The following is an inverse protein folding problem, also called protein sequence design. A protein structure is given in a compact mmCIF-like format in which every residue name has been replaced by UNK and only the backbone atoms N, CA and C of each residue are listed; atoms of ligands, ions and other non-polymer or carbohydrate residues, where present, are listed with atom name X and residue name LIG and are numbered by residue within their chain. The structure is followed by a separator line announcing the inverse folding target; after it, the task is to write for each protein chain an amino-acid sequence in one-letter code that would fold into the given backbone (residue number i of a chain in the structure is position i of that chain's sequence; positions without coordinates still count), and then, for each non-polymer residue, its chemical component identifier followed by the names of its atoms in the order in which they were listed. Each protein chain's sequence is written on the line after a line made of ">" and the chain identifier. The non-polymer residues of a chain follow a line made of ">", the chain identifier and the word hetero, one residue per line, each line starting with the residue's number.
data_IF_072061202323
#
_entry.id   IF_072061202323
#
_cell.length_a   1.000
_cell.length_b   1.000
_cell.length_c   1.000
_cell.angle_alpha   90.00
_cell.angle_beta   90.00
_cell.angle_gamma   90.00
#
_symmetry.space_group_name_H-M   'P 1'
#
loop_
_entity.id
_entity.type
_entity.pdbx_description
1 polymer ?
#
# COMPACT_ATOMS: atom_id res chain seq x y z
N UNK A 1 -4.11 -25.03 -0.13
CA UNK A 1 -5.32 -24.24 0.62
C UNK A 1 -5.00 -22.88 -0.22
N UNK A 2 -6.49 -22.45 -0.56
CA UNK A 2 -6.05 -21.53 -1.21
C UNK A 2 -6.31 -19.95 -0.10
N UNK A 3 -5.06 -19.68 0.22
CA UNK A 3 -5.16 -18.35 1.01
C UNK A 3 -5.40 -17.08 0.68
N UNK A 4 -6.27 -17.03 0.49
CA UNK A 4 -7.14 -15.65 -0.27
C UNK A 4 -6.36 -14.98 1.00
N UNK A 5 -5.54 -14.43 0.86
CA UNK A 5 -5.59 -13.33 1.96
C UNK A 5 -6.25 -11.83 1.91
N UNK A 6 -6.62 -11.60 3.12
CA UNK A 6 -8.02 -10.23 2.43
C UNK A 6 -6.92 -8.81 1.94
N UNK A 7 -7.63 -8.31 1.34
CA UNK A 7 -7.20 -7.12 -0.09
C UNK A 7 -7.61 -5.59 1.41
N UNK A 8 -6.28 -5.01 1.46
CA UNK A 8 -6.13 -4.14 2.51
C UNK A 8 -6.03 -2.73 1.31
N UNK A 9 -7.04 -1.67 1.78
CA UNK A 9 -6.85 -0.37 1.67
C UNK A 9 -5.87 0.42 2.26
N UNK A 10 -5.12 1.45 1.66
CA UNK A 10 -4.22 2.13 3.40
C UNK A 10 -4.41 3.83 2.15
N UNK A 11 -4.81 4.59 2.87
CA UNK A 11 -4.85 5.94 2.66
C UNK A 11 -3.95 6.30 3.76
N UNK A 12 -2.77 7.41 3.58
CA UNK A 12 -1.88 8.44 4.64
C UNK A 12 -0.81 7.63 4.24
N UNK A 13 -0.07 7.35 3.05
CA UNK A 13 1.65 7.13 3.10
C UNK A 13 2.38 8.00 3.29
N UNK A 14 2.20 8.65 4.27
CA UNK A 14 3.44 9.56 4.99
C UNK A 14 4.25 8.91 5.24
N UNK A 15 5.82 9.57 5.88
CA UNK A 15 6.53 9.00 6.14
C UNK A 15 6.00 7.57 7.51
N UNK A 16 5.22 8.11 8.23
CA UNK A 16 4.84 6.62 9.37
C UNK A 16 4.03 6.42 8.91
N UNK A 17 2.83 6.13 7.95
CA UNK A 17 1.80 5.23 7.33
C UNK A 17 3.06 4.36 6.59
N UNK A 18 4.22 4.69 5.87
CA UNK A 18 5.01 3.78 4.65
C UNK A 18 5.11 2.74 5.37
N UNK A 19 5.90 2.57 6.56
CA UNK A 19 6.64 1.52 7.41
C UNK A 19 5.23 0.54 8.05
N UNK A 20 4.20 0.97 7.81
CA UNK A 20 3.18 0.20 8.40
C UNK A 20 2.40 -0.98 7.18
N UNK A 21 2.59 0.04 6.38
CA UNK A 21 1.63 0.11 4.16
C UNK A 21 3.21 -1.01 3.95
N UNK A 22 4.36 -1.21 4.34
CA UNK A 22 5.46 -1.73 3.96
C UNK A 22 5.13 -3.08 4.34
N UNK A 23 5.05 -3.16 5.86
CA UNK A 23 4.88 -4.61 7.00
C UNK A 23 3.69 -5.36 6.50
N UNK A 24 2.41 -4.60 5.96
CA UNK A 24 1.86 -5.57 5.27
C UNK A 24 1.55 -6.31 3.71
N UNK A 25 2.45 -5.07 2.91
CA UNK A 25 2.71 -5.75 2.18
C UNK A 25 3.49 -7.36 1.71
N UNK A 26 4.94 -6.86 2.98
CA UNK A 26 5.53 -7.91 3.39
C UNK A 26 5.06 -9.09 3.71
N UNK A 27 3.96 -9.19 4.82
CA UNK A 27 3.48 -9.66 5.04
C UNK A 27 2.51 -10.85 4.22
N UNK A 28 2.16 -10.20 3.30
CA UNK A 28 1.91 -10.72 1.26
C UNK A 28 0.73 -10.52 1.30
N UNK A 29 -0.14 -9.30 2.11
CA UNK A 29 -1.22 -9.16 1.77
C UNK A 29 -1.66 -8.38 0.46
N UNK A 30 -2.16 -8.47 -0.61
CA UNK A 30 -2.79 -7.53 -1.56
C UNK A 30 -3.01 -5.97 -1.51
N UNK A 31 -1.79 -5.29 -1.41
CA UNK A 31 -2.12 -3.83 -0.66
C UNK A 31 -2.31 -2.83 -1.94
N UNK A 32 -3.39 -2.27 -1.84
CA UNK A 32 -3.89 -0.70 -2.13
C UNK A 32 -3.63 0.35 -1.55
N UNK A 33 -2.47 1.29 -2.24
CA UNK A 33 -2.21 2.36 -1.59
C UNK A 33 -3.08 3.83 -2.21
N UNK A 34 -3.49 4.76 -1.52
CA UNK A 34 -3.75 5.84 -2.43
C UNK A 34 -2.96 7.31 -1.78
N UNK A 35 -2.35 7.44 -2.99
CA UNK A 35 -0.96 8.27 -2.73
C UNK A 35 -1.93 9.97 -2.91
N UNK A 36 -1.34 10.96 -2.25
CA UNK A 36 -1.58 12.45 -2.85
C UNK A 36 -0.76 13.34 -2.96
N UNK A 37 0.09 13.85 -2.23
CA UNK A 37 1.00 15.35 -2.66
C UNK A 37 2.56 14.70 -2.25
N UNK A 38 2.59 13.67 -1.69
CA UNK A 38 4.44 12.78 -1.54
C UNK A 38 3.92 11.92 -2.19
N UNK A 39 4.91 11.34 -3.32
CA UNK A 39 5.24 10.41 -3.95
C UNK A 39 6.07 9.76 -3.54
N UNK A 40 6.95 10.10 -3.12
CA UNK A 40 8.37 9.07 -2.66
C UNK A 40 7.83 7.95 -2.07
N UNK A 41 7.23 7.96 -1.03
CA UNK A 41 6.85 6.64 -0.59
C UNK A 41 5.45 5.77 -0.92
N UNK A 42 4.61 6.41 -1.79
CA UNK A 42 3.66 5.86 -2.64
C UNK A 42 4.13 5.01 -3.77
N UNK A 43 5.66 6.04 -4.55
CA UNK A 43 6.45 5.07 -5.74
C UNK A 43 7.20 3.65 -5.05
N UNK A 44 8.02 4.14 -3.74
CA UNK A 44 8.98 3.10 -3.11
C UNK A 44 7.24 1.90 -2.70
N UNK A 45 6.42 2.03 -2.36
CA UNK A 45 5.55 0.95 -2.13
C UNK A 45 4.60 0.45 -3.17
N UNK A 46 4.54 1.16 -4.09
CA UNK A 46 4.43 0.49 -5.93
C UNK A 46 5.89 -0.22 -6.34
N UNK A 47 6.91 -0.22 -6.03
CA UNK A 47 8.03 -0.55 -6.86
C UNK A 47 7.64 -1.97 -6.17
N UNK A 48 7.59 -2.02 -4.65
CA UNK A 48 7.38 -3.33 -3.58
C UNK A 48 6.22 -4.46 -4.20
N UNK A 49 5.31 -3.54 -5.30
CA UNK A 49 4.03 -4.64 -5.94
C UNK A 49 3.21 -4.31 -4.87
N UNK A 50 3.19 -2.83 -3.81
CA UNK A 50 1.87 -2.21 -4.12
C UNK A 50 1.40 -2.06 -4.86
N UNK A 51 -0.55 -1.88 -5.23
CA UNK A 51 -1.05 -1.40 -6.26
C UNK A 51 -1.49 0.54 -5.53
N UNK A 52 -1.26 1.33 -7.01
CA UNK A 52 -2.18 2.80 -6.64
C UNK A 52 -3.16 3.31 -6.93
N UNK A 53 -4.19 3.53 -6.06
CA UNK A 53 -5.85 4.08 -6.64
C UNK A 53 -5.66 5.51 -6.62
N UNK A 54 -6.27 5.59 -8.02
CA UNK A 54 -6.03 7.32 -8.06
C UNK A 54 -7.31 7.54 -7.95
N UNK A 55 -7.95 7.65 -7.14
CA UNK A 55 -9.40 8.08 -6.18
C UNK A 55 -9.90 7.26 -5.15
N UNK A 56 -10.12 7.66 -3.67
CA UNK A 56 -10.83 7.29 -3.17
C UNK A 56 -12.48 6.85 -3.66
N UNK A 57 -12.51 5.46 -2.90
CA UNK A 57 -13.96 5.32 -3.38
C UNK A 57 -15.17 6.14 -2.62
#
# INVERSE_FOLDING_TARGET
>A
MSEDKPRVGYAGVGLMGHGAAKNILEAGYPLTVLGHRNREPVDDLVGRGAREAKTGA
#
